data_IF_312710658842
#
_entry.id   IF_312710658842
#
_cell.length_a   1.000
_cell.length_b   1.000
_cell.length_c   1.000
_cell.angle_alpha   90.00
_cell.angle_beta   90.00
_cell.angle_gamma   90.00
#
_symmetry.space_group_name_H-M   'P 1'
#
loop_
_entity.id
_entity.type
_entity.pdbx_description
1 polymer ?
#
# COMPACT_ATOMS: atom_id res chain seq x y z
N UNK A 1 -5.49 7.08 -10.20
CA UNK A 1 -4.09 7.12 -9.79
C UNK A 1 -3.78 5.76 -9.15
N UNK A 2 -4.36 5.38 -7.73
CA UNK A 2 -3.92 4.12 -7.41
C UNK A 2 -4.15 2.76 -8.26
N UNK A 3 -5.54 2.95 -8.93
CA UNK A 3 -5.63 1.52 -10.26
C UNK A 3 -5.20 1.64 -11.27
N UNK A 4 -4.22 2.48 -11.10
CA UNK A 4 -3.41 2.25 -12.63
C UNK A 4 -2.23 1.62 -12.70
N UNK A 5 -1.87 1.35 -10.92
CA UNK A 5 -0.11 -0.19 -10.64
C UNK A 5 -1.65 -1.07 -10.49
N UNK A 6 -1.06 -2.54 -10.89
CA UNK A 6 -1.89 -3.52 -11.21
C UNK A 6 -1.31 -3.86 -9.52
N UNK A 7 -1.81 -3.47 -8.57
CA UNK A 7 -2.03 -4.29 -7.32
C UNK A 7 -2.89 -4.99 -7.08
N UNK A 8 -2.79 -6.14 -6.82
CA UNK A 8 -4.14 -7.58 -6.30
C UNK A 8 -5.01 -7.03 -5.69
N UNK A 9 -5.91 -7.62 -5.79
CA UNK A 9 -7.30 -7.01 -4.47
C UNK A 9 -6.97 -7.15 -3.45
N UNK A 10 -6.00 -8.31 -3.25
CA UNK A 10 -5.31 -8.65 -2.12
C UNK A 10 -4.54 -7.63 -1.25
N UNK A 11 -3.44 -7.69 -2.01
CA UNK A 11 -2.67 -6.38 -1.72
C UNK A 11 -2.88 -5.07 -1.45
N UNK A 12 -4.13 -4.49 -2.15
CA UNK A 12 -5.36 -3.44 -1.84
C UNK A 12 -5.63 -3.91 -0.47
N UNK A 13 -6.31 -4.68 -0.28
CA UNK A 13 -7.25 -4.93 1.00
C UNK A 13 -6.05 -5.42 2.45
N UNK A 14 -4.89 -5.92 2.60
CA UNK A 14 -4.07 -5.48 3.34
C UNK A 14 -3.74 -4.18 3.03
N UNK A 15 -3.26 -3.42 2.27
CA UNK A 15 -2.80 -2.54 2.75
C UNK A 15 -3.77 -1.36 3.74
N UNK A 16 -4.35 -1.33 3.34
CA UNK A 16 -6.14 -0.65 3.37
C UNK A 16 -6.50 -1.32 4.94
N UNK A 17 -6.66 -2.48 5.27
CA UNK A 17 -6.98 -3.09 6.31
C UNK A 17 -5.81 -3.14 7.51
N UNK A 18 -4.04 -3.57 7.12
CA UNK A 18 -3.38 -3.64 7.72
C UNK A 18 -3.11 -2.16 8.03
N UNK A 19 -3.07 -1.34 7.47
CA UNK A 19 -2.16 -0.09 7.97
C UNK A 19 -0.89 0.24 7.63
N UNK A 20 -0.02 -0.65 7.29
CA UNK A 20 1.61 -0.38 7.76
C UNK A 20 1.97 1.18 7.85
N UNK A 21 2.99 1.86 8.49
CA UNK A 21 3.23 2.83 8.73
C UNK A 21 4.58 3.14 7.60
N UNK A 22 5.32 1.99 7.66
CA UNK A 22 6.64 1.88 6.91
C UNK A 22 6.12 1.00 5.50
N UNK A 23 7.22 1.14 4.55
CA UNK A 23 7.44 0.59 3.20
C UNK A 23 8.05 -0.82 3.24
N UNK A 24 9.16 -1.39 4.66
CA UNK A 24 9.33 -2.32 5.15
C UNK A 24 8.03 -3.20 5.69
N UNK A 25 7.67 -2.88 6.65
CA UNK A 25 6.22 -3.69 7.08
C UNK A 25 5.41 -3.72 6.16
N UNK A 26 5.30 -3.04 4.83
CA UNK A 26 3.71 -3.19 3.92
C UNK A 26 4.53 -4.90 3.45
N UNK A 27 6.02 -4.79 2.93
CA UNK A 27 6.88 -5.64 1.76
C UNK A 27 6.81 -6.76 2.95
N UNK A 28 7.09 -6.93 3.94
CA UNK A 28 7.09 -8.43 4.93
C UNK A 28 5.75 -8.78 5.16
N UNK A 29 4.51 -7.88 5.38
CA UNK A 29 2.84 -8.39 5.25
C UNK A 29 2.74 -8.88 3.98
N UNK A 30 3.63 -8.02 2.94
CA UNK A 30 3.04 -8.59 1.45
C UNK A 30 3.78 -8.64 0.68
N UNK A 31 4.95 -9.94 0.56
CA UNK A 31 5.74 -10.37 0.02
C UNK A 31 6.03 -10.37 -1.28
N UNK A 32 4.18 -9.94 -2.19
CA UNK A 32 4.32 -9.94 -3.11
C UNK A 32 4.46 -8.62 -3.95
N UNK A 33 4.16 -7.17 -2.82
CA UNK A 33 4.91 -6.21 -3.24
C UNK A 33 6.75 -6.27 -3.07
N UNK A 34 7.45 -6.79 -2.61
CA UNK A 34 8.48 -7.06 -2.22
C UNK A 34 8.87 -7.55 -3.96
N UNK A 35 10.42 -6.39 -4.36
CA UNK A 35 10.35 -6.87 -5.57
C UNK A 35 9.74 -6.06 -6.84
N UNK A 36 8.66 -5.70 -6.32
CA UNK A 36 7.45 -5.11 -7.71
C UNK A 36 8.11 -3.69 -7.68
N UNK A 37 7.83 -3.17 -6.34
CA UNK A 37 7.97 -1.34 -6.04
C UNK A 37 8.85 -1.57 -5.31
N UNK A 38 9.16 -0.17 -5.47
CA UNK A 38 10.20 0.68 -4.82
C UNK A 38 10.23 0.98 -3.38
N UNK A 39 10.22 1.69 -2.60
CA UNK A 39 10.06 1.75 -0.89
C UNK A 39 9.83 2.90 -0.97
N UNK A 40 9.87 4.24 -1.74
CA UNK A 40 9.66 5.65 -1.98
C UNK A 40 8.05 5.33 -2.71
N UNK A 41 8.31 4.51 -3.61
CA UNK A 41 6.71 4.50 -4.24
C UNK A 41 5.76 3.69 -3.72
N UNK A 42 6.15 2.72 -2.83
CA UNK A 42 5.75 1.92 -1.91
C UNK A 42 4.78 3.07 -0.54
N UNK A 43 5.55 4.10 -0.13
CA UNK A 43 5.10 4.82 0.79
C UNK A 43 4.40 6.04 0.28
N UNK A 44 4.46 6.67 -1.12
CA UNK A 44 3.63 7.06 -1.55
C UNK A 44 2.22 6.19 -1.62
N UNK A 45 2.20 5.29 -1.74
CA UNK A 45 1.02 4.97 -2.09
C UNK A 45 0.53 4.15 -0.50
N UNK A 46 1.13 4.53 0.71
CA UNK A 46 0.57 3.88 1.86
C UNK A 46 -0.08 5.43 2.54
N UNK A 47 0.99 6.32 1.78
CA UNK A 47 0.29 7.57 1.89
C UNK A 47 -1.44 8.26 1.62
N UNK A 48 -1.09 8.24 0.29
CA UNK A 48 -2.96 8.02 -0.68
C UNK A 48 -3.84 6.97 0.13
N UNK A 49 -3.79 5.73 0.42
CA UNK A 49 -4.36 5.53 1.28
C UNK A 49 -5.23 5.69 2.47
N UNK A 50 -4.05 6.05 3.54
CA UNK A 50 -4.21 6.44 4.63
C UNK A 50 -5.15 8.06 4.70
N UNK A 51 -4.53 9.03 3.81
CA UNK A 51 -5.32 10.36 3.04
C UNK A 51 -6.46 9.68 2.94
N UNK A 52 -6.99 8.79 1.77
CA UNK A 52 -8.15 8.36 1.30
C UNK A 52 -9.36 8.14 2.24
N UNK A 53 -9.01 6.86 3.51
CA UNK A 53 -9.30 6.38 4.09
C UNK A 53 -9.44 7.58 5.30
N UNK A 54 -8.66 8.64 5.66
CA UNK A 54 -9.48 10.15 6.38
C UNK A 54 -10.00 10.52 6.40
N UNK A 55 -10.44 11.09 4.49
CA UNK A 55 -11.34 11.92 4.04
C UNK A 55 -12.75 10.91 3.89
N UNK A 56 -12.95 9.67 4.24
CA UNK A 56 -14.16 8.68 4.31
C UNK A 56 -14.77 9.06 5.51
N UNK A 57 -14.02 9.41 6.51
CA UNK A 57 -15.03 10.16 7.84
C UNK A 57 -15.62 10.98 8.18
#
# INVERSE_FOLDING_TARGET
LLLQKKLHKFELACLANLCPETAEESKALIPSLEGRFEDEELQQILDDIQTKRSFQY
#
